data_IF_888949191408
#
_entry.id   IF_888949191408
#
_cell.length_a   1.000
_cell.length_b   1.000
_cell.length_c   1.000
_cell.angle_alpha   90.00
_cell.angle_beta   90.00
_cell.angle_gamma   90.00
#
_symmetry.space_group_name_H-M   'P 1'
#
loop_
_entity.id
_entity.type
_entity.pdbx_description
1 polymer ?
#
# COMPACT_ATOMS: atom_id res chain seq x y z
N UNK A 1 -10.28 -2.19 3.01
CA UNK A 1 -9.98 -0.42 3.94
C UNK A 1 -11.14 0.43 3.20
N UNK A 2 -11.58 0.81 2.61
CA UNK A 2 -12.61 1.91 2.59
C UNK A 2 -14.10 1.60 2.92
N UNK A 3 -14.51 0.38 3.43
CA UNK A 3 -15.55 -0.10 4.05
C UNK A 3 -16.12 0.13 4.96
N UNK A 4 -14.13 0.57 6.06
CA UNK A 4 -13.67 0.38 7.42
C UNK A 4 -13.86 2.12 7.92
N UNK A 5 -13.51 2.61 6.51
CA UNK A 5 -13.71 4.48 7.03
C UNK A 5 -14.91 4.95 7.02
N UNK A 6 -16.19 4.16 6.77
CA UNK A 6 -17.99 4.84 6.36
C UNK A 6 -18.03 4.96 8.31
N UNK A 7 -19.32 5.94 7.99
CA UNK A 7 -19.16 6.59 9.37
C UNK A 7 -20.17 5.62 10.13
N UNK A 8 -20.05 3.83 9.64
CA UNK A 8 -20.57 2.83 10.54
C UNK A 8 -19.92 2.07 11.23
N UNK A 9 -20.10 1.58 12.64
CA UNK A 9 -19.43 0.83 13.59
C UNK A 9 -18.85 -0.24 12.31
N UNK A 10 -18.18 -1.01 12.47
CA UNK A 10 -17.38 -2.54 11.81
C UNK A 10 -18.28 -3.45 12.44
N UNK A 11 -19.08 -3.13 13.13
CA UNK A 11 -20.03 -4.62 13.83
C UNK A 11 -21.56 -4.17 13.51
N UNK A 12 -21.73 -2.76 12.53
CA UNK A 12 -22.81 -2.88 12.30
C UNK A 12 -23.62 -3.55 11.35
N UNK A 13 -24.13 -4.39 11.13
CA UNK A 13 -24.40 -5.00 9.76
C UNK A 13 -26.12 -4.56 9.44
N UNK A 14 -26.61 -3.57 9.23
CA UNK A 14 -28.14 -2.90 8.93
C UNK A 14 -27.79 -3.23 7.66
N UNK A 15 -28.36 -3.04 7.27
CA UNK A 15 -29.01 -2.86 5.66
C UNK A 15 -28.61 -1.46 5.20
N UNK A 16 -28.59 -0.40 5.52
CA UNK A 16 -27.71 0.84 5.35
C UNK A 16 -26.39 0.51 5.40
N UNK A 17 -26.12 0.35 6.47
CA UNK A 17 -24.22 0.14 6.54
C UNK A 17 -23.53 -1.38 5.35
N UNK A 18 -24.54 -1.82 5.36
CA UNK A 18 -23.96 -3.01 4.29
C UNK A 18 -24.07 -2.25 3.00
N UNK A 19 -25.03 -1.45 2.55
CA UNK A 19 -25.02 -1.21 1.28
C UNK A 19 -24.62 0.03 0.99
N UNK A 20 -24.33 1.12 1.87
CA UNK A 20 -22.80 1.80 2.02
C UNK A 20 -21.48 1.13 2.12
N UNK A 21 -21.13 -0.05 2.41
CA UNK A 21 -19.84 -0.27 2.20
C UNK A 21 -19.75 -1.33 0.85
N UNK A 22 -21.35 -1.56 0.28
CA UNK A 22 -21.35 -2.15 -0.89
C UNK A 22 -20.48 -1.25 -1.99
N UNK A 23 -21.37 0.06 -2.38
CA UNK A 23 -21.28 1.31 -2.34
C UNK A 23 -19.77 1.36 -2.87
N UNK A 24 -19.54 2.06 -1.54
CA UNK A 24 -17.60 1.96 -1.44
C UNK A 24 -16.80 1.32 -1.78
N UNK A 25 -16.63 0.47 -1.72
CA UNK A 25 -16.26 -0.95 -2.72
C UNK A 25 -16.92 -1.11 -3.98
N UNK A 26 -17.48 -0.66 -4.61
CA UNK A 26 -17.83 -0.27 -5.86
C UNK A 26 -16.82 0.73 -6.49
N UNK A 27 -16.83 1.96 -6.06
CA UNK A 27 -16.73 3.33 -6.08
C UNK A 27 -15.07 3.10 -6.43
N UNK A 28 -14.29 2.59 -5.24
CA UNK A 28 -12.89 2.01 -5.29
C UNK A 28 -12.48 0.65 -6.24
N UNK A 29 -13.46 0.09 -7.26
CA UNK A 29 -13.14 -0.73 -8.17
C UNK A 29 -13.35 0.39 -9.60
N UNK A 30 -13.92 1.18 -9.70
CA UNK A 30 -14.06 1.70 -10.87
C UNK A 30 -12.70 2.86 -10.61
N UNK A 31 -12.22 3.55 -9.71
CA UNK A 31 -11.15 4.13 -9.68
C UNK A 31 -9.71 3.74 -9.28
N UNK A 32 -9.82 2.02 -9.81
CA UNK A 32 -8.77 0.99 -10.05
C UNK A 32 -7.64 1.21 -8.62
N UNK A 33 -8.03 1.61 -7.30
CA UNK A 33 -7.41 2.15 -6.01
C UNK A 33 -7.03 0.31 -6.03
N UNK A 34 -5.26 0.97 -5.68
CA UNK A 34 -4.67 0.26 -5.32
C UNK A 34 -4.30 0.42 -3.45
N UNK A 35 -4.47 0.21 -3.10
CA UNK A 35 -4.68 -0.05 -1.26
C UNK A 35 -4.40 -1.25 -0.77
N UNK A 36 -3.88 -1.76 0.43
CA UNK A 36 -3.23 -2.55 1.20
C UNK A 36 -2.92 -2.26 2.52
N UNK A 37 -4.02 -2.43 3.31
CA UNK A 37 -3.74 -2.01 4.39
C UNK A 37 -4.97 -2.98 5.86
N UNK A 38 -5.10 -2.54 7.06
CA UNK A 38 -5.56 -2.92 8.13
C UNK A 38 -5.83 -4.46 8.15
N UNK A 39 -5.13 -5.21 7.29
CA UNK A 39 -4.73 -7.21 7.22
C UNK A 39 -5.97 -7.05 6.38
N UNK A 40 -6.82 -6.32 5.70
CA UNK A 40 -8.05 -6.71 4.95
C UNK A 40 -8.31 -7.46 3.63
N UNK A 41 -6.82 -7.18 2.87
CA UNK A 41 -6.58 -8.00 1.69
C UNK A 41 -7.31 -9.12 1.22
N UNK A 42 -6.96 -10.24 2.38
CA UNK A 42 -6.98 -12.33 2.27
C UNK A 42 -8.46 -11.71 2.10
N UNK A 43 -9.35 -11.17 2.78
CA UNK A 43 -11.09 -11.37 2.86
C UNK A 43 -11.60 -10.73 1.99
N UNK A 44 -10.96 -9.27 1.57
CA UNK A 44 -11.45 -8.35 0.81
C UNK A 44 -11.19 -9.25 -1.25
N UNK A 45 -9.90 -10.28 -1.04
CA UNK A 45 -10.04 -10.37 -2.06
C UNK A 45 -10.28 -12.37 -2.27
N UNK A 46 -10.72 -12.62 -1.37
CA UNK A 46 -11.17 -13.67 -1.42
C UNK A 46 -12.22 -14.47 -2.41
N UNK A 47 -13.22 -14.12 -2.61
CA UNK A 47 -14.34 -14.44 -3.66
C UNK A 47 -13.92 -13.63 -4.65
N UNK A 48 -13.29 -12.71 -4.93
CA UNK A 48 -12.92 -11.68 -6.06
C UNK A 48 -11.64 -12.47 -7.13
N UNK A 49 -11.01 -13.06 -6.07
CA UNK A 49 -9.75 -13.79 -6.98
C UNK A 49 -10.46 -15.12 -7.60
N UNK A 50 -11.45 -15.56 -6.56
CA UNK A 50 -11.73 -17.25 -6.91
C UNK A 50 -12.72 -17.36 -8.36
N UNK A 51 -13.25 -15.79 -8.13
CA UNK A 51 -14.36 -15.64 -9.33
C UNK A 51 -13.49 -15.47 -10.75
N UNK A 52 -12.24 -14.45 -10.57
CA UNK A 52 -11.67 -13.92 -11.93
C UNK A 52 -11.00 -15.39 -12.11
N UNK A 53 -10.53 -16.24 -11.26
CA UNK A 53 -9.78 -17.69 -11.64
C UNK A 53 -11.07 -19.19 -12.39
N UNK A 54 -12.40 -18.69 -11.74
CA UNK A 54 -13.23 -19.61 -12.54
C UNK A 54 -13.57 -19.00 -14.14
N UNK A 55 -13.55 -17.87 -14.28
CA UNK A 55 -13.48 -16.48 -15.68
C UNK A 55 -12.39 -16.85 -16.59
N UNK A 56 -11.67 -16.91 -16.36
CA UNK A 56 -10.20 -17.42 -16.74
C UNK A 56 -10.30 -18.67 -17.20
N UNK A 57 -10.93 -19.85 -15.99
CA UNK A 57 -10.42 -21.48 -16.38
C UNK A 57 -11.60 -21.57 -17.62
N UNK A 58 -12.82 -21.15 -17.25
CA UNK A 58 -13.91 -21.38 -18.32
C UNK A 58 -13.69 -20.60 -19.96
N UNK A 59 -13.16 -19.69 -19.60
CA UNK A 59 -12.44 -19.16 -21.18
C UNK A 59 -11.26 -19.76 -22.41
N UNK A 60 -10.71 -20.25 -21.37
CA UNK A 60 -9.58 -21.45 -21.68
C UNK A 60 -10.01 -22.44 -22.03
N UNK A 61 -11.07 -23.20 -21.54
CA UNK A 61 -12.05 -24.09 -22.39
C UNK A 61 -12.73 -24.10 -23.26
N UNK A 62 -13.11 -23.00 -23.13
CA UNK A 62 -13.78 -22.39 -24.44
C UNK A 62 -12.74 -22.51 -25.22
N UNK A 63 -11.58 -21.51 -25.31
CA UNK A 63 -10.66 -21.84 -26.48
C UNK A 63 -10.28 -23.24 -26.92
N UNK A 64 -10.01 -23.72 -26.16
CA UNK A 64 -9.84 -25.12 -26.30
C UNK A 64 -11.38 -26.04 -27.06
N UNK A 65 -12.63 -25.38 -26.71
CA UNK A 65 -13.47 -26.13 -27.23
C UNK A 65 -13.26 -25.76 -28.59
N UNK A 66 -13.11 -24.59 -28.93
CA UNK A 66 -13.60 -24.01 -30.54
C UNK A 66 -12.53 -24.74 -31.22
N UNK A 67 -11.10 -25.27 -30.84
CA UNK A 67 -10.18 -25.47 -31.54
C UNK A 67 -10.26 -27.14 -31.50
N UNK A 68 -11.16 -27.74 -30.90
CA UNK A 68 -10.87 -29.00 -31.09
C UNK A 68 -12.78 -29.96 -31.42
N UNK A 69 -13.61 -28.98 -31.46
CA UNK A 69 -15.03 -29.13 -31.20
C UNK A 69 -15.28 -29.92 -30.26
N UNK A 70 -14.82 -29.85 -29.29
CA UNK A 70 -15.34 -30.38 -28.35
C UNK A 70 -16.14 -29.95 -27.40
N UNK A 71 -17.27 -29.96 -26.46
CA UNK A 71 -18.36 -29.18 -25.76
C UNK A 71 -17.64 -28.83 -25.05
N UNK A 72 -17.67 -27.73 -24.78
CA UNK A 72 -16.61 -27.08 -23.09
C UNK A 72 -16.67 -27.59 -21.76
N UNK A 73 -18.46 -28.25 -21.62
CA UNK A 73 -18.98 -28.88 -20.58
C UNK A 73 -18.23 -30.16 -20.69
N UNK A 74 -17.81 -30.95 -21.19
CA UNK A 74 -17.21 -31.90 -21.34
C UNK A 74 -15.61 -32.04 -21.06
N UNK A 75 -15.02 -30.68 -21.12
CA UNK A 75 -13.22 -30.61 -20.80
C UNK A 75 -13.12 -30.46 -19.35
N UNK A 76 -12.14 -30.66 -18.79
CA UNK A 76 -11.77 -30.88 -17.46
C UNK A 76 -10.27 -29.76 -17.43
N UNK A 77 -9.85 -29.39 -16.06
CA UNK A 77 -8.45 -28.92 -15.87
C UNK A 77 -7.96 -29.24 -14.83
N UNK A 78 -6.99 -29.20 -15.14
CA UNK A 78 -5.26 -30.13 -13.57
C UNK A 78 -4.64 -29.64 -14.42
N UNK A 79 -3.15 -28.78 -13.16
CA UNK A 79 -2.30 -28.61 -13.59
C UNK A 79 -1.48 -28.24 -14.62
N UNK A 80 -2.56 -26.99 -14.65
CA UNK A 80 -2.22 -25.70 -15.82
C UNK A 80 -2.52 -26.32 -17.50
N UNK A 81 -3.58 -27.36 -17.68
CA UNK A 81 -3.96 -27.65 -18.90
C UNK A 81 -5.65 -27.84 -18.90
N UNK A 82 -5.34 -27.69 -20.45
CA UNK A 82 -7.50 -28.19 -20.35
C UNK A 82 -7.43 -29.68 -20.90
N UNK A 83 -8.16 -30.66 -20.42
CA UNK A 83 -7.98 -32.26 -20.51
C UNK A 83 -9.01 -32.52 -21.33
N UNK A 84 -9.22 -33.31 -22.41
CA UNK A 84 -10.01 -33.90 -23.25
C UNK A 84 -10.59 -34.92 -22.85
N UNK A 85 -12.20 -35.36 -22.95
CA UNK A 85 -12.09 -36.60 -22.68
C UNK A 85 -11.72 -38.01 -23.19
N UNK A 86 -10.98 -37.78 -24.13
CA UNK A 86 -10.16 -39.14 -24.72
C UNK A 86 -8.78 -39.16 -23.97
N UNK A 87 -8.56 -38.13 -23.06
CA UNK A 87 -7.62 -38.34 -22.14
C UNK A 87 -6.11 -37.15 -22.74
N UNK A 88 -6.56 -36.87 -23.87
CA UNK A 88 -5.31 -36.16 -24.84
C UNK A 88 -5.50 -34.14 -23.77
N UNK A 89 -4.26 -33.43 -23.94
CA UNK A 89 -4.21 -32.64 -23.02
C UNK A 89 -3.57 -31.33 -23.62
N UNK A 90 -4.03 -29.52 -23.48
CA UNK A 90 -3.61 -28.78 -24.11
C UNK A 90 -2.97 -27.43 -23.28
N UNK A 91 -1.88 -27.29 -23.18
CA UNK A 91 -1.07 -26.54 -21.92
C UNK A 91 -2.20 -24.83 -22.09
N UNK A 92 -2.08 -24.24 -21.12
CA UNK A 92 -3.63 -23.38 -21.12
C UNK A 92 -2.07 -21.85 -21.66
N UNK A 93 -0.77 -22.02 -21.69
CA UNK A 93 -0.08 -21.19 -22.65
C UNK A 93 -0.25 -21.29 -23.95
N UNK A 94 -0.23 -22.71 -24.42
CA UNK A 94 -0.75 -22.53 -25.91
C UNK A 94 -1.90 -22.17 -25.94
N UNK A 95 -3.11 -22.25 -25.39
CA UNK A 95 -4.44 -21.45 -25.20
C UNK A 95 -4.45 -20.12 -24.84
N UNK A 96 -3.29 -19.42 -24.11
CA UNK A 96 -3.64 -17.96 -23.64
C UNK A 96 -3.75 -17.08 -24.71
N UNK A 97 -3.24 -17.19 -26.04
CA UNK A 97 -3.56 -16.04 -27.19
C UNK A 97 -5.01 -16.11 -27.41
N UNK A 98 -5.03 -17.17 -27.84
CA UNK A 98 -6.92 -17.37 -28.52
C UNK A 98 -7.72 -17.00 -27.08
N UNK A 99 -7.54 -17.76 -25.87
CA UNK A 99 -8.31 -17.31 -24.86
C UNK A 99 -8.85 -15.73 -24.17
N UNK A 100 -7.42 -14.49 -25.09
CA UNK A 100 -7.09 -13.32 -25.32
C UNK A 100 -8.06 -12.62 -25.90
N UNK A 101 -8.09 -13.72 -27.07
CA UNK A 101 -9.61 -12.85 -27.93
C UNK A 101 -10.96 -12.77 -27.90
N UNK A 102 -11.32 -13.87 -26.99
CA UNK A 102 -12.36 -14.42 -26.77
C UNK A 102 -13.24 -12.78 -25.69
N UNK A 103 -15.05 -13.21 -25.33
CA UNK A 103 -15.26 -12.29 -24.62
C UNK A 103 -14.96 -13.38 -23.56
N UNK A 104 -14.72 -13.23 -22.46
CA UNK A 104 -14.68 -13.68 -20.91
C UNK A 104 -15.78 -14.38 -21.21
N UNK A 105 -15.86 -15.57 -20.56
CA UNK A 105 -17.37 -16.52 -19.81
C UNK A 105 -17.08 -16.06 -18.54
N UNK A 106 -18.41 -15.43 -18.48
CA UNK A 106 -19.21 -14.45 -17.14
C UNK A 106 -20.26 -15.48 -16.08
N UNK A 107 -20.74 -16.13 -16.89
CA UNK A 107 -21.48 -17.17 -15.91
C UNK A 107 -21.16 -18.61 -15.65
N UNK A 108 -20.09 -18.50 -14.30
CA UNK A 108 -18.95 -19.48 -13.89
C UNK A 108 -19.53 -19.87 -12.64
N UNK A 109 -19.13 -21.20 -11.96
CA UNK A 109 -19.46 -21.35 -10.65
C UNK A 109 -18.29 -21.54 -10.24
N UNK A 110 -18.11 -21.06 -8.79
CA UNK A 110 -16.73 -21.44 -8.18
C UNK A 110 -16.91 -22.69 -7.94
N UNK A 111 -15.45 -23.35 -7.55
CA UNK A 111 -15.45 -24.75 -7.26
C UNK A 111 -15.89 -24.80 -5.94
N UNK A 112 -16.79 -26.07 -5.52
CA UNK A 112 -16.95 -26.75 -4.32
C UNK A 112 -16.00 -26.67 -3.36
N UNK A 113 -15.73 -26.30 -1.70
CA UNK A 113 -14.72 -26.61 -1.06
C UNK A 113 -14.08 -27.75 -1.24
N UNK A 114 -14.98 -28.80 -1.06
CA UNK A 114 -14.18 -30.42 -1.60
C UNK A 114 -13.62 -30.74 -2.74
N UNK A 115 -14.03 -29.56 -3.15
CA UNK A 115 -12.75 -29.59 -4.46
C UNK A 115 -11.21 -28.67 -4.58
N UNK A 116 -10.92 -27.90 -3.72
CA UNK A 116 -10.06 -27.32 -3.10
C UNK A 116 -8.95 -28.10 -3.86
N UNK A 117 -7.91 -27.47 -3.89
CA UNK A 117 -6.83 -28.33 -4.05
C UNK A 117 -5.56 -27.20 -3.20
N UNK A 118 -5.38 -26.07 -3.02
CA UNK A 118 -4.55 -25.30 -2.59
C UNK A 118 -5.67 -24.55 -1.27
N UNK A 119 -6.48 -23.85 -1.51
CA UNK A 119 -7.05 -23.30 -0.62
C UNK A 119 -7.31 -23.85 0.50
N UNK A 120 -7.61 -23.47 2.01
CA UNK A 120 -6.99 -24.23 3.36
C UNK A 120 -5.97 -25.24 3.55
N UNK A 121 -5.21 -25.06 3.00
CA UNK A 121 -3.86 -26.07 3.21
C UNK A 121 -2.65 -25.68 3.46
N UNK A 122 -1.77 -26.12 4.03
CA UNK A 122 -0.18 -25.48 4.64
C UNK A 122 0.39 -25.68 3.50
N UNK A 123 0.67 -24.16 2.64
CA UNK A 123 1.79 -23.91 1.70
C UNK A 123 2.57 -23.64 2.29
N UNK A 124 3.73 -23.40 1.12
CA UNK A 124 5.21 -22.70 1.72
C UNK A 124 5.03 -21.50 0.48
N UNK A 125 5.37 -20.35 1.33
CA UNK A 125 5.21 -18.96 0.00
C UNK A 125 6.14 -19.04 -0.87
N UNK A 126 6.16 -19.03 -2.10
CA UNK A 126 7.19 -19.00 -3.30
C UNK A 126 8.54 -18.29 -3.02
N UNK A 127 8.13 -17.19 -1.92
CA UNK A 127 9.37 -15.79 -1.82
C UNK A 127 10.40 -16.78 -0.82
N UNK A 128 10.17 -17.69 -0.19
CA UNK A 128 10.89 -17.91 1.37
C UNK A 128 12.31 -18.72 0.85
N UNK A 129 12.81 -19.64 -0.46
CA UNK A 129 14.00 -19.55 -0.65
C UNK A 129 15.11 -18.19 -1.35
N UNK A 130 14.28 -17.52 -1.39
CA UNK A 130 15.24 -16.09 -1.67
C UNK A 130 15.19 -14.96 -0.43
N UNK A 131 14.28 -15.57 0.08
CA UNK A 131 14.31 -14.70 1.47
C UNK A 131 15.65 -15.13 2.69
N UNK A 132 15.31 -16.78 2.67
CA UNK A 132 16.25 -17.22 3.42
C UNK A 132 17.77 -17.56 2.84
N UNK A 133 18.13 -17.23 1.85
CA UNK A 133 19.41 -17.00 1.29
C UNK A 133 19.76 -15.86 1.18
N UNK A 134 18.99 -14.72 1.77
CA UNK A 134 20.11 -13.73 1.02
C UNK A 134 19.80 -12.93 -0.36
N UNK A 135 18.54 -13.88 -1.16
CA UNK A 135 18.77 -13.19 -2.71
C UNK A 135 17.93 -12.64 -3.45
N UNK A 136 16.52 -12.31 -2.31
CA UNK A 136 15.06 -11.50 -1.94
C UNK A 136 16.27 -10.23 -2.43
N UNK A 137 15.85 -9.28 -3.56
CA UNK A 137 16.14 -7.85 -3.65
C UNK A 137 15.39 -6.99 -3.10
N UNK A 138 15.07 -6.47 -2.40
CA UNK A 138 14.87 -5.03 -1.72
C UNK A 138 15.12 -3.70 -2.38
N UNK A 139 13.95 -2.98 -2.29
CA UNK A 139 14.24 -1.59 -2.52
C UNK A 139 15.34 -0.92 -2.40
N UNK A 140 15.94 -1.03 -0.93
CA UNK A 140 17.07 -0.73 -0.77
C UNK A 140 18.68 -1.13 -0.93
N UNK A 141 18.85 -2.30 -1.75
CA UNK A 141 19.17 -2.84 -2.55
C UNK A 141 19.89 -2.90 -4.24
N UNK A 142 18.83 -2.04 -4.66
CA UNK A 142 18.60 -1.51 -6.24
C UNK A 142 20.18 -0.63 -6.19
N UNK A 143 20.45 -0.90 -6.91
CA UNK A 143 22.23 -0.28 -7.61
C UNK A 143 21.88 0.35 -8.85
N UNK A 144 21.61 1.27 -9.79
CA UNK A 144 21.56 1.82 -10.95
C UNK A 144 23.21 2.45 -11.87
N UNK A 145 23.62 2.61 -12.75
CA UNK A 145 24.37 3.03 -13.23
C UNK A 145 24.42 4.45 -13.04
N UNK A 146 25.58 5.05 -12.53
CA UNK A 146 25.72 6.87 -12.14
C UNK A 146 24.70 6.68 -11.10
N UNK A 147 24.43 6.16 -10.08
CA UNK A 147 23.41 6.37 -9.22
C UNK A 147 24.09 7.49 -8.12
N UNK A 148 23.31 8.61 -7.77
CA UNK A 148 23.71 8.96 -6.50
C UNK A 148 22.91 9.49 -5.61
N UNK A 149 23.10 9.71 -4.10
CA UNK A 149 22.84 9.16 -2.88
C UNK A 149 22.00 10.32 -2.26
N UNK A 150 21.26 10.29 -2.35
CA UNK A 150 20.48 11.38 -1.25
C UNK A 150 20.36 11.34 0.36
N UNK A 151 20.52 11.66 0.92
CA UNK A 151 20.18 12.14 2.54
C UNK A 151 19.16 13.36 2.50
N UNK A 152 18.24 13.22 3.42
CA UNK A 152 17.08 14.67 3.74
C UNK A 152 17.28 14.56 5.64
N UNK A 153 17.40 15.67 5.72
CA UNK A 153 16.84 16.70 7.02
C UNK A 153 15.96 17.38 7.11
N UNK A 154 15.03 17.30 7.70
CA UNK A 154 13.82 17.77 8.09
C UNK A 154 13.19 18.40 9.18
N UNK A 155 12.08 19.16 9.54
CA UNK A 155 12.15 19.53 10.62
C UNK A 155 11.68 18.28 11.56
N UNK A 156 12.11 18.52 12.72
CA UNK A 156 11.78 16.84 13.85
C UNK A 156 9.96 16.98 14.32
N UNK A 157 9.31 18.62 14.55
CA UNK A 157 8.36 18.62 14.59
C UNK A 157 7.29 18.76 13.70
N UNK A 158 6.29 17.99 13.66
CA UNK A 158 5.11 18.03 12.76
C UNK A 158 4.56 19.20 12.05
N UNK A 159 4.92 19.40 10.98
CA UNK A 159 4.34 20.59 10.54
C UNK A 159 5.19 22.01 10.18
N UNK A 160 6.14 21.62 11.41
CA UNK A 160 7.22 22.98 11.14
C UNK A 160 7.96 22.73 9.70
N UNK A 161 8.31 24.06 9.76
CA UNK A 161 9.03 24.58 8.46
C UNK A 161 10.79 24.74 8.74
N UNK A 162 12.08 24.65 7.68
CA UNK A 162 12.80 25.38 7.84
C UNK A 162 13.08 26.87 7.42
N UNK A 163 13.14 27.49 8.32
CA UNK A 163 13.28 28.92 8.62
C UNK A 163 14.28 29.04 7.91
N UNK A 164 15.43 28.51 7.99
CA UNK A 164 17.39 29.07 7.32
C UNK A 164 17.99 27.95 7.83
N UNK A 165 19.18 27.94 6.88
CA UNK A 165 20.07 26.82 7.13
C UNK A 165 21.49 27.33 6.53
N UNK A 166 22.40 26.84 6.92
CA UNK A 166 24.24 27.24 6.44
C UNK A 166 24.35 25.88 6.05
N UNK A 167 25.07 25.64 5.13
CA UNK A 167 24.84 24.62 4.14
C UNK A 167 26.68 24.88 3.82
N UNK A 168 27.45 26.11 4.10
CA UNK A 168 29.06 26.44 3.41
C UNK A 168 29.66 24.41 3.84
N UNK A 169 29.91 24.07 5.09
CA UNK A 169 30.65 22.76 5.67
C UNK A 169 30.28 21.99 4.48
N UNK A 170 28.63 21.39 4.33
CA UNK A 170 28.30 20.78 3.67
C UNK A 170 28.89 20.65 1.93
N UNK A 171 28.81 21.96 1.60
CA UNK A 171 29.27 21.86 -0.52
C UNK A 171 30.69 21.74 -0.06
N UNK A 172 31.74 22.15 1.09
CA UNK A 172 33.04 21.86 0.36
C UNK A 172 33.32 20.08 0.70
N UNK A 173 32.14 19.52 1.25
CA UNK A 173 32.87 18.10 1.80
C UNK A 173 33.00 17.30 0.45
N UNK A 174 33.95 16.34 0.46
CA UNK A 174 34.13 15.23 -0.68
C UNK A 174 33.06 14.87 -1.03
N UNK A 175 33.20 14.79 -2.45
CA UNK A 175 31.59 13.71 -3.11
C UNK A 175 30.34 14.38 -2.76
N UNK A 176 30.19 15.44 -2.14
CA UNK A 176 28.68 16.10 -2.35
C UNK A 176 28.79 16.88 -3.52
N UNK A 177 27.69 16.38 -4.18
CA UNK A 177 26.73 16.71 -5.39
C UNK A 177 26.12 18.27 -5.69
N UNK A 178 25.31 18.23 -4.58
CA UNK A 178 24.16 18.95 -4.33
C UNK A 178 23.40 18.68 -2.71
N UNK A 179 23.31 20.20 -3.14
CA UNK A 179 22.50 20.24 -1.44
C UNK A 179 21.11 21.04 -2.46
N UNK A 180 19.66 20.34 -1.82
CA UNK A 180 18.50 20.75 -2.18
C UNK A 180 17.60 21.31 -0.75
N UNK A 181 16.72 22.38 -1.19
CA UNK A 181 15.28 22.59 0.04
C UNK A 181 14.80 21.45 -0.96
N UNK A 182 13.93 21.36 0.64
CA UNK A 182 12.56 20.41 0.73
C UNK A 182 12.22 21.46 1.44
N UNK A 183 10.58 21.16 1.51
CA UNK A 183 9.37 22.07 2.02
C UNK A 183 9.61 22.02 3.76
N UNK A 184 10.08 20.96 4.20
CA UNK A 184 10.53 20.68 5.65
C UNK A 184 11.80 21.26 6.17
N UNK A 185 12.83 20.95 5.24
CA UNK A 185 14.20 20.68 5.39
C UNK A 185 15.50 20.71 4.02
N UNK A 186 16.14 19.88 4.34
CA UNK A 186 17.07 20.05 3.20
C UNK A 186 17.46 18.29 3.00
N UNK A 187 18.06 18.35 1.29
CA UNK A 187 18.53 17.21 0.95
C UNK A 187 20.08 17.30 0.83
N UNK A 188 21.00 16.54 0.83
CA UNK A 188 22.54 16.40 0.31
C UNK A 188 22.55 15.13 -0.74
N UNK A 189 22.69 15.37 -1.82
CA UNK A 189 23.06 14.18 -3.20
C UNK A 189 24.73 14.35 -2.64
N UNK A 190 24.88 12.62 -3.15
CA UNK A 190 26.79 12.42 -3.22
C UNK A 190 26.97 11.69 -3.54
N UNK A 191 27.62 11.24 -3.93
CA UNK A 191 28.52 9.84 -4.46
C UNK A 191 28.24 8.52 -3.95
N UNK A 192 28.02 8.89 -2.66
CA UNK A 192 27.31 7.53 -1.84
C UNK A 192 27.00 7.64 -0.57
N UNK A 193 26.42 7.01 -0.02
CA UNK A 193 25.00 6.92 1.03
C UNK A 193 26.01 7.50 2.02
N UNK A 194 27.24 7.31 2.54
CA UNK A 194 28.27 7.66 4.05
C UNK A 194 28.33 8.92 3.58
N UNK A 195 28.38 9.29 2.56
CA UNK A 195 29.24 10.78 2.40
C UNK A 195 27.53 12.31 2.55
N UNK A 196 26.71 11.41 2.07
CA UNK A 196 25.22 11.82 2.05
C UNK A 196 24.90 12.23 3.72
N UNK A 197 25.03 11.34 4.01
CA UNK A 197 24.59 11.19 5.64
C UNK A 197 25.94 12.46 6.36
N UNK A 198 26.95 12.15 6.37
CA UNK A 198 27.74 12.86 6.53
C UNK A 198 27.57 14.21 6.56
N UNK A 199 27.25 14.85 5.18
CA UNK A 199 27.06 16.14 4.37
C UNK A 199 25.98 16.48 5.40
N UNK A 200 24.75 16.09 5.26
CA UNK A 200 23.85 16.53 5.65
C UNK A 200 23.39 16.67 7.02
N UNK A 201 23.96 15.90 7.96
CA UNK A 201 24.37 16.35 9.49
C UNK A 201 25.06 17.29 9.74
N UNK A 202 26.34 17.83 8.59
CA UNK A 202 26.81 18.91 9.09
C UNK A 202 26.36 20.21 8.67
N UNK A 203 24.87 20.35 8.39
CA UNK A 203 24.37 21.43 7.98
C UNK A 203 23.70 21.90 9.23
N UNK A 204 24.03 23.27 9.54
CA UNK A 204 23.46 23.65 10.20
C UNK A 204 21.78 24.58 10.26
N UNK A 205 20.86 24.30 10.72
CA UNK A 205 19.20 24.29 10.73
C UNK A 205 18.55 24.86 11.72
N UNK A 206 18.30 26.38 11.00
CA UNK A 206 17.05 26.57 11.74
C UNK A 206 15.62 26.47 11.58
N UNK A 207 14.88 25.68 12.55
CA UNK A 207 13.44 25.46 12.52
C UNK A 207 12.68 26.19 12.91
N UNK A 208 11.45 26.39 12.23
CA UNK A 208 10.21 27.14 12.69
C UNK A 208 9.77 26.18 13.70
N UNK A 209 8.67 27.09 13.96
CA UNK A 209 7.73 26.63 15.25
C UNK A 209 7.10 25.22 14.31
N UNK A 210 6.43 24.40 14.83
CA UNK A 210 5.15 23.05 14.65
C UNK A 210 4.14 23.21 15.17
N UNK A 211 3.28 23.32 13.91
CA UNK A 211 2.27 23.31 14.26
C UNK A 211 1.40 22.31 15.45
N UNK A 212 2.23 21.01 15.49
CA UNK A 212 1.83 20.02 16.54
C UNK A 212 2.68 20.14 17.53
N UNK A 213 2.36 20.01 19.33
CA UNK A 213 3.25 20.06 20.51
C UNK A 213 4.21 18.74 20.10
N UNK A 214 4.98 19.13 20.61
CA UNK A 214 6.44 18.84 20.71
C UNK A 214 6.81 17.56 21.81
N UNK A 215 5.73 17.35 22.71
CA UNK A 215 6.25 16.34 23.24
C UNK A 215 4.88 15.74 23.95
N UNK A 216 4.94 14.23 24.52
CA UNK A 216 4.07 13.56 24.76
C UNK A 216 2.97 13.76 25.75
N UNK A 217 3.59 14.63 26.80
CA UNK A 217 3.09 15.27 27.75
C UNK A 217 2.10 16.21 26.78
N UNK A 218 2.37 16.84 26.02
CA UNK A 218 1.52 17.92 25.76
C UNK A 218 0.50 17.47 24.94
N UNK A 219 0.94 16.04 24.05
CA UNK A 219 -0.49 15.91 23.11
C UNK A 219 -1.49 14.83 24.34
N UNK A 220 -0.70 14.44 25.22
CA UNK A 220 -1.98 13.88 25.75
C UNK A 220 -2.53 15.05 26.91
N UNK A 221 -2.59 15.98 27.22
CA UNK A 221 -3.01 17.12 27.37
C UNK A 221 -4.37 18.03 26.84
N UNK A 222 -3.81 18.37 25.40
CA UNK A 222 -4.50 17.86 24.26
C UNK A 222 -5.44 17.24 23.71
N UNK A 223 -5.07 16.34 23.78
CA UNK A 223 -6.50 14.92 23.93
C UNK A 223 -7.29 14.87 24.88
N UNK A 224 -7.01 14.57 26.49
CA UNK A 224 -7.53 14.71 27.34
C UNK A 224 -8.33 16.07 27.21
N UNK A 225 -8.03 17.39 26.91
CA UNK A 225 -8.97 18.70 27.10
C UNK A 225 -9.52 18.92 25.29
N UNK A 226 -9.80 17.51 24.58
CA UNK A 226 -10.61 17.20 23.52
C UNK A 226 -12.26 16.44 24.15
N UNK A 227 -12.15 16.10 25.03
CA UNK A 227 -13.10 15.11 25.75
C UNK A 227 -14.28 15.93 25.79
N UNK A 228 -14.35 17.56 26.14
CA UNK A 228 -15.52 18.20 26.34
C UNK A 228 -16.51 18.52 25.14
N UNK A 229 -17.60 18.76 26.18
CA UNK A 229 -19.13 19.31 25.04
C UNK A 229 -18.95 19.55 24.02
N UNK A 230 -17.79 21.06 23.97
CA UNK A 230 -17.87 21.96 22.68
C UNK A 230 -16.83 21.20 21.62
N UNK A 231 -16.47 20.29 22.20
CA UNK A 231 -14.98 19.60 20.77
C UNK A 231 -15.93 18.41 20.09
N UNK A 232 -17.12 17.69 20.97
CA UNK A 232 -18.13 16.59 20.70
C UNK A 232 -18.85 17.03 19.23
N UNK A 233 -17.79 16.46 18.29
CA UNK A 233 -18.83 17.04 17.07
C UNK A 233 -19.50 15.16 16.46
N UNK A 234 -19.14 14.01 17.03
CA UNK A 234 -19.67 12.79 16.36
C UNK A 234 -20.24 11.95 17.82
N UNK A 235 -21.00 11.08 17.22
CA UNK A 235 -21.51 9.46 17.74
C UNK A 235 -21.47 8.50 17.27
N UNK A 236 -20.71 8.14 16.90
CA UNK A 236 -20.88 7.29 15.83
C UNK A 236 -21.01 5.83 16.10
N UNK A 237 -21.55 5.54 17.73
CA UNK A 237 -22.44 4.39 18.02
C UNK A 237 -23.57 4.81 18.92
N UNK A 238 -24.83 4.84 18.72
CA UNK A 238 -26.32 5.33 19.40
C UNK A 238 -27.22 4.53 19.31
N UNK A 239 -27.15 3.23 20.03
CA UNK A 239 -28.01 2.49 20.65
C UNK A 239 -29.20 1.81 21.64
N UNK A 240 -30.16 2.34 21.51
CA UNK A 240 -30.77 2.29 22.73
C UNK A 240 -30.92 3.56 23.90
N UNK A 241 -31.45 3.50 24.61
CA UNK A 241 -31.97 4.32 25.43
C UNK A 241 -30.90 4.76 26.98
N UNK A 242 -29.35 4.87 26.30
CA UNK A 242 -28.32 4.63 27.68
C UNK A 242 -28.43 5.22 29.11
N UNK A 243 -29.03 6.45 28.53
CA UNK A 243 -29.41 7.71 29.34
C UNK A 243 -30.32 7.12 30.64
N UNK A 244 -31.59 6.36 30.12
CA UNK A 244 -32.36 5.79 31.03
C UNK A 244 -32.11 4.56 31.24
N UNK A 245 -31.14 3.50 30.75
CA UNK A 245 -30.27 2.22 31.68
C UNK A 245 -29.57 2.38 32.79
N UNK A 246 -28.83 3.84 32.53
CA UNK A 246 -27.49 4.13 33.48
C UNK A 246 -27.90 4.49 34.94
N UNK A 247 -29.55 5.08 34.57
CA UNK A 247 -29.83 5.63 36.05
C UNK A 247 -30.35 4.73 36.93
N UNK A 248 -30.23 3.19 36.92
CA UNK A 248 -30.56 2.05 38.22
C UNK A 248 -29.55 1.15 38.15
N UNK A 249 -28.09 1.28 37.43
CA UNK A 249 -26.96 0.24 37.34
C UNK A 249 -25.90 0.75 38.36
N UNK A 250 -24.96 0.02 38.39
CA UNK A 250 -23.70 0.24 38.99
C UNK A 250 -22.99 0.48 37.74
N UNK A 251 -22.25 2.00 37.78
CA UNK A 251 -21.34 2.51 36.33
C UNK A 251 -20.18 2.16 37.41
N UNK A 252 -19.12 1.38 36.01
CA UNK A 252 -17.86 1.23 35.82
C UNK A 252 -17.52 3.00 34.92
N UNK A 253 -16.49 3.39 35.58
CA UNK A 253 -16.11 4.62 34.76
C UNK A 253 -14.16 4.06 34.64
N UNK A 254 -13.57 4.55 33.28
CA UNK A 254 -12.05 4.10 32.99
C UNK A 254 -11.88 5.07 31.97
N UNK A 255 -10.75 5.14 32.33
CA UNK A 255 -9.73 6.22 30.75
C UNK A 255 -8.95 5.10 30.50
N UNK A 256 -8.86 4.92 29.15
CA UNK A 256 -7.92 4.02 28.89
C UNK A 256 -7.03 5.46 27.57
N UNK A 257 -5.32 5.03 27.85
CA UNK A 257 -4.54 5.49 26.79
C UNK A 257 -3.71 4.57 26.44
N UNK A 258 -3.51 4.75 24.65
CA UNK A 258 -2.58 3.61 24.44
C UNK A 258 -1.43 4.61 23.71
N UNK A 259 -0.19 4.57 23.88
CA UNK A 259 0.85 5.18 23.61
C UNK A 259 1.14 5.09 21.86
N UNK A 260 1.67 6.59 21.20
CA UNK A 260 2.03 6.59 20.01
C UNK A 260 3.40 5.15 20.05
N UNK A 261 2.75 4.52 19.14
CA UNK A 261 3.87 3.16 18.62
C UNK A 261 4.69 3.42 17.54
N UNK A 262 5.84 3.73 17.10
CA UNK A 262 6.45 3.50 16.15
C UNK A 262 6.76 1.78 15.37
N UNK A 263 5.74 2.17 14.34
CA UNK A 263 5.91 1.00 13.35
C UNK A 263 7.69 -0.07 13.43
N UNK A 264 8.74 0.89 13.15
CA UNK A 264 10.02 0.41 13.68
C UNK A 264 10.10 -1.13 12.45
N UNK A 265 10.19 -1.01 11.24
CA UNK A 265 10.40 -1.77 10.37
C UNK A 265 11.77 -1.82 10.04
N UNK A 266 12.29 -2.93 10.34
CA UNK A 266 14.15 -3.29 10.21
C UNK A 266 14.49 -2.61 9.04
N UNK A 267 13.48 -2.77 7.92
CA UNK A 267 14.07 -1.77 6.59
C UNK A 267 14.22 -0.54 6.73
N UNK A 268 14.86 0.56 6.57
CA UNK A 268 14.39 2.21 6.28
C UNK A 268 13.31 2.53 5.24
N UNK A 269 13.15 3.27 5.22
CA UNK A 269 12.08 4.36 4.09
C UNK A 269 13.02 4.34 3.41
N UNK A 270 13.25 4.14 2.10
CA UNK A 270 13.93 4.34 0.86
C UNK A 270 13.10 4.61 -0.48
N UNK A 271 13.44 4.96 -1.53
CA UNK A 271 12.83 4.83 -2.34
C UNK A 271 14.40 5.17 -3.99
N UNK A 272 14.10 4.84 -4.87
CA UNK A 272 14.75 4.82 -5.75
C UNK A 272 14.25 5.40 -6.83
N UNK A 273 14.55 6.84 -7.68
CA UNK A 273 14.14 7.34 -8.62
C UNK A 273 15.34 7.86 -10.29
N UNK A 274 14.40 7.25 -11.13
CA UNK A 274 14.82 7.72 -12.29
C UNK A 274 14.34 8.95 -13.37
N UNK A 275 14.41 9.97 -13.40
CA UNK A 275 13.83 10.60 -13.99
C UNK A 275 14.49 10.85 -15.31
N UNK A 276 13.73 10.94 -16.37
CA UNK A 276 14.00 11.21 -17.81
C UNK A 276 13.00 12.27 -18.43
N UNK A 277 13.55 11.86 -20.05
CA UNK A 277 12.66 13.60 -20.34
C UNK A 277 11.17 13.56 -20.02
N UNK A 278 10.75 12.58 -20.80
CA UNK A 278 9.08 11.79 -20.40
C UNK A 278 8.37 10.88 -19.84
N UNK A 279 9.44 10.41 -18.89
CA UNK A 279 9.17 9.05 -18.09
C UNK A 279 10.17 9.07 -17.01
N UNK A 280 9.10 8.91 -15.81
CA UNK A 280 9.79 8.75 -14.49
C UNK A 280 9.47 7.65 -13.93
N UNK A 281 10.37 6.62 -13.41
CA UNK A 281 10.59 5.73 -12.79
C UNK A 281 10.82 5.84 -11.42
N UNK A 282 9.58 4.86 -10.52
CA UNK A 282 10.25 4.70 -9.02
C UNK A 282 10.46 3.19 -8.34
N UNK A 283 11.45 3.39 -8.02
CA UNK A 283 11.43 1.54 -7.02
C UNK A 283 11.08 1.74 -5.73
N UNK A 284 9.90 1.77 -4.94
CA UNK A 284 9.99 1.72 -3.30
C UNK A 284 8.81 0.79 -3.11
N UNK A 285 9.25 -0.08 -1.80
CA UNK A 285 8.19 -1.08 -1.22
C UNK A 285 6.93 -0.25 -0.41
N UNK A 286 5.98 -0.15 -1.34
CA UNK A 286 4.59 0.77 -0.97
C UNK A 286 3.49 0.17 -1.23
N UNK A 287 2.52 0.43 0.03
CA UNK A 287 1.09 -0.36 -0.05
C UNK A 287 -0.10 0.54 -0.71
N UNK A 288 0.08 1.47 -0.95
CA UNK A 288 -0.54 2.62 -1.84
C UNK A 288 0.18 2.89 -3.31
N UNK A 289 0.84 2.13 -4.46
CA UNK A 289 1.08 2.79 -5.65
C UNK A 289 0.87 3.85 -6.36
N UNK A 290 -0.25 4.09 -6.23
CA UNK A 290 -1.10 4.74 -7.15
C UNK A 290 -1.18 6.00 -6.79
N UNK A 291 -1.21 6.51 -5.25
CA UNK A 291 -0.91 7.63 -4.36
C UNK A 291 0.41 8.46 -4.84
N UNK A 292 1.38 7.20 -4.60
CA UNK A 292 2.73 7.63 -5.19
C UNK A 292 2.70 8.26 -6.21
N UNK A 293 2.12 7.41 -7.94
CA UNK A 293 2.01 7.87 -8.56
C UNK A 293 1.35 9.20 -9.09
N UNK A 294 0.08 9.40 -8.29
CA UNK A 294 -0.42 10.77 -8.38
C UNK A 294 0.21 11.86 -8.36
N UNK A 295 1.10 11.72 -6.95
CA UNK A 295 1.85 12.91 -6.47
C UNK A 295 2.93 12.68 -7.28
N UNK A 296 3.82 11.75 -7.33
CA UNK A 296 5.27 12.15 -8.37
C UNK A 296 4.74 12.68 -9.84
N UNK A 297 3.58 11.82 -10.75
CA UNK A 297 2.94 13.37 -12.33
C UNK A 297 2.66 14.75 -11.52
N UNK A 298 2.25 14.76 -10.52
CA UNK A 298 1.78 16.03 -9.93
C UNK A 298 3.02 17.44 -9.79
N UNK A 299 4.26 16.54 -8.88
CA UNK A 299 5.54 17.24 -8.77
C UNK A 299 6.50 17.41 -10.05
N UNK A 300 6.54 16.49 -11.04
CA UNK A 300 7.31 16.24 -12.19
C UNK A 300 7.03 17.27 -13.52
N UNK A 301 5.36 17.06 -13.59
CA UNK A 301 4.71 17.70 -14.76
C UNK A 301 4.65 16.21 -15.94
N UNK A 302 5.54 15.17 -15.11
CA UNK A 302 5.65 13.99 -16.44
C UNK A 302 3.95 13.73 -16.20
N UNK A 303 2.96 13.55 -17.86
CA UNK A 303 1.85 12.72 -17.25
C UNK A 303 1.95 11.34 -16.89
N UNK A 304 1.00 10.98 -16.11
CA UNK A 304 0.48 10.22 -15.20
C UNK A 304 0.82 8.75 -15.54
N UNK A 305 0.41 8.87 -16.85
CA UNK A 305 0.26 7.32 -17.44
C UNK A 305 1.76 7.07 -18.20
N UNK A 306 3.10 7.93 -18.13
CA UNK A 306 4.27 7.88 -17.97
C UNK A 306 5.00 7.63 -16.75
N UNK A 307 4.60 7.96 -15.62
CA UNK A 307 5.06 7.55 -14.20
C UNK A 307 4.58 6.18 -13.78
N UNK A 308 5.95 5.46 -13.56
CA UNK A 308 5.90 3.92 -13.18
C UNK A 308 5.72 3.85 -11.70
N UNK A 309 5.63 3.28 -10.99
CA UNK A 309 5.59 2.86 -9.83
C UNK A 309 6.37 1.56 -9.64
N UNK A 310 7.25 1.08 -9.36
CA UNK A 310 7.73 -0.41 -9.39
C UNK A 310 7.84 -0.71 -7.47
N UNK A 311 6.87 -1.87 -7.76
CA UNK A 311 6.18 -2.02 -6.14
C UNK A 311 7.38 -3.06 -5.76
N UNK A 312 8.30 -2.47 -4.63
CA UNK A 312 9.20 -3.02 -4.09
C UNK A 312 9.07 -4.78 -3.19
N UNK A 313 9.47 -6.07 -2.74
CA UNK A 313 9.34 -6.48 -1.59
C UNK A 313 10.24 -5.33 -0.54
N UNK A 314 9.47 -5.42 0.54
CA UNK A 314 9.40 -4.81 1.74
C UNK A 314 9.71 -5.25 2.84
N UNK A 315 11.04 -4.76 3.73
CA UNK A 315 11.79 -5.28 4.83
C UNK A 315 10.70 -4.94 6.39
N UNK A 316 9.46 -5.31 6.00
CA UNK A 316 8.19 -4.51 7.05
C UNK A 316 7.13 -3.40 6.24
N UNK A 317 6.07 -2.87 7.54
CA UNK A 317 5.25 -1.65 7.08
C UNK A 317 4.93 -1.11 8.21
N UNK A 318 4.13 -2.59 8.80
CA UNK A 318 3.51 -2.02 10.12
C UNK A 318 2.23 -0.91 9.54
N UNK A 319 2.00 -0.61 8.39
CA UNK A 319 1.31 0.67 8.05
C UNK A 319 2.15 1.83 8.33
N UNK A 320 3.50 1.96 8.20
CA UNK A 320 4.34 2.99 7.77
C UNK A 320 4.49 3.10 6.34
N UNK A 321 4.28 2.24 5.41
CA UNK A 321 4.42 2.36 4.29
C UNK A 321 3.05 3.21 3.49
N UNK A 322 2.27 2.62 4.22
CA UNK A 322 0.85 3.97 3.68
C UNK A 322 1.17 5.08 3.96
N UNK A 323 2.43 5.73 3.95
CA UNK A 323 2.61 7.09 3.85
C UNK A 323 3.83 7.53 2.67
N UNK A 324 3.89 8.32 2.26
CA UNK A 324 4.80 8.70 0.76
C UNK A 324 5.22 9.98 0.92
N UNK A 325 5.56 10.33 1.98
CA UNK A 325 6.55 11.85 2.37
C UNK A 325 7.79 11.36 1.74
N UNK A 326 8.38 10.20 1.88
CA UNK A 326 9.74 9.67 1.97
C UNK A 326 9.70 9.64 0.35
N UNK A 327 8.91 9.33 -0.09
CA UNK A 327 8.96 8.88 -1.66
C UNK A 327 9.08 10.34 -2.34
N UNK A 328 8.33 11.40 -1.79
CA UNK A 328 7.93 12.52 -2.63
C UNK A 328 9.11 13.53 -2.28
N UNK A 329 10.18 13.18 -1.23
CA UNK A 329 11.54 14.24 -1.13
C UNK A 329 12.78 13.66 -2.11
N UNK A 330 12.38 12.76 -2.70
CA UNK A 330 13.17 12.12 -4.01
C UNK A 330 12.77 12.82 -5.01
N UNK A 331 13.13 14.80 -4.94
CA UNK A 331 12.44 15.31 -6.21
C UNK A 331 13.84 15.75 -6.93
#
# INVERSE_FOLDING_TARGET
VMNEGLPFAAVDNSKLASTARDMGGAISKIMGMQMTGGSSTVPDSYEKLRQAGAVARETLKEAAAQRSGTPRVKLKTKNGRVLFPDGSSVAYTELAADAAQLKPVSDVALRDERQWRLLGKKMLRSDIVAKSTGTEIYGIDLVMDNMLYASVRSNPGMGGMRLNYDAGRAKAMRGVKKIVETRDGVGVIADNTWRAFRAVNSIDIEWGQPDYPASSKEIWDVLANSFIAEHKNSRLKNLGDVETAQQNSSVIEAEYRVPYLAHAPLEPMNAVVLVGDDRLDIWTGTQIPGFIQDHAAKLSGIDKQNVFVHVQPMGGSFGHRLEFSYAMQAR
#
